data_IF_553337860679
#
_entry.id   IF_553337860679
#
_cell.length_a   1.000
_cell.length_b   1.000
_cell.length_c   1.000
_cell.angle_alpha   90.00
_cell.angle_beta   90.00
_cell.angle_gamma   90.00
#
_symmetry.space_group_name_H-M   'P 1'
#
loop_
_entity.id
_entity.type
_entity.pdbx_description
1 polymer ?
#
# COMPACT_ATOMS: atom_id res chain seq x y z
N UNK A 1 -16.60 -2.34 20.45
CA UNK A 1 -18.21 -1.87 20.83
C UNK A 1 -19.19 -1.46 20.15
N UNK A 2 -20.70 -1.54 20.00
CA UNK A 2 -21.49 -1.36 19.87
C UNK A 2 -22.35 0.19 20.37
N UNK A 3 -23.27 0.46 19.60
CA UNK A 3 -24.10 1.80 19.52
C UNK A 3 -25.23 1.54 20.44
N UNK A 4 -26.34 2.11 21.04
CA UNK A 4 -27.20 1.83 21.10
C UNK A 4 -28.60 1.24 20.40
N UNK A 5 -28.00 1.81 18.88
CA UNK A 5 -28.97 1.50 17.67
C UNK A 5 -28.27 0.52 16.66
N UNK A 6 -27.05 -0.06 17.61
CA UNK A 6 -26.39 -1.52 17.09
C UNK A 6 -25.54 -1.20 16.14
N UNK A 7 -24.57 -0.06 16.05
CA UNK A 7 -23.83 0.40 14.88
C UNK A 7 -22.01 -0.08 15.72
N UNK A 8 -21.29 -0.61 14.78
CA UNK A 8 -19.84 -0.26 15.11
C UNK A 8 -19.22 1.04 15.74
N UNK A 9 -18.53 0.76 17.18
CA UNK A 9 -18.41 2.10 17.34
C UNK A 9 -16.82 1.79 16.99
N UNK A 10 -15.84 2.48 16.34
CA UNK A 10 -14.28 2.23 16.01
C UNK A 10 -13.58 3.52 16.77
N UNK A 11 -12.40 2.81 17.30
CA UNK A 11 -11.57 3.95 18.19
C UNK A 11 -10.31 4.57 17.25
N UNK A 12 -9.90 5.59 17.43
CA UNK A 12 -9.36 6.71 16.66
C UNK A 12 -8.01 5.45 16.02
N UNK A 13 -7.70 4.57 16.70
CA UNK A 13 -6.91 3.91 16.90
C UNK A 13 -7.31 2.66 15.62
N UNK A 14 -8.51 2.13 16.18
CA UNK A 14 -8.75 1.55 14.82
C UNK A 14 -8.98 2.30 13.32
N UNK A 15 -8.92 3.77 13.24
CA UNK A 15 -9.28 4.58 12.00
C UNK A 15 -7.86 4.43 11.49
N UNK A 16 -6.77 5.15 12.30
CA UNK A 16 -5.30 4.90 12.38
C UNK A 16 -4.95 3.90 11.18
N UNK A 17 -5.62 2.83 12.00
CA UNK A 17 -4.93 0.93 11.10
C UNK A 17 -5.76 0.67 9.79
N UNK A 18 -6.62 1.39 9.31
CA UNK A 18 -7.40 1.46 7.99
C UNK A 18 -6.74 2.05 7.36
N UNK A 19 -6.51 3.40 7.62
CA UNK A 19 -5.53 4.21 6.56
C UNK A 19 -4.08 3.92 6.79
N UNK A 20 -3.42 3.00 7.50
CA UNK A 20 -2.27 2.50 6.97
C UNK A 20 -2.45 0.91 5.93
N UNK A 21 -3.82 0.67 6.22
CA UNK A 21 -4.05 -0.64 5.01
C UNK A 21 -4.43 -0.03 3.77
N UNK A 22 -4.99 1.05 3.89
CA UNK A 22 -5.16 1.91 2.68
C UNK A 22 -4.34 2.44 1.80
N UNK A 23 -2.88 2.28 1.96
CA UNK A 23 -1.49 2.62 2.24
C UNK A 23 -0.95 1.12 1.11
N UNK A 24 -0.91 0.09 1.46
CA UNK A 24 -0.69 -1.26 0.60
C UNK A 24 -1.35 -1.64 -0.15
N UNK A 25 -2.97 -1.48 -0.14
CA UNK A 25 -3.96 -1.65 -1.50
C UNK A 25 -3.23 -1.37 -2.92
N UNK A 26 -2.74 0.22 -3.53
CA UNK A 26 -2.45 0.89 -4.45
C UNK A 26 -1.21 0.26 -4.56
N UNK A 27 -0.50 -0.89 -3.62
CA UNK A 27 0.90 -1.19 -3.99
C UNK A 27 0.71 -3.03 -4.33
N UNK A 28 -0.16 -3.39 -4.75
CA UNK A 28 -1.02 -4.66 -4.37
C UNK A 28 -0.61 -5.52 -3.24
N UNK A 29 -0.66 -5.17 -2.52
CA UNK A 29 -0.42 -6.10 -0.97
C UNK A 29 -1.88 -7.09 -0.93
N UNK A 30 -1.51 -8.35 -0.91
CA UNK A 30 -2.55 -9.16 -0.39
C UNK A 30 -3.47 -8.54 1.29
N UNK A 31 -4.08 -9.06 1.30
CA UNK A 31 -4.87 -9.10 3.13
C UNK A 31 -3.61 -9.98 4.02
N UNK A 32 -3.34 -10.87 3.56
CA UNK A 32 -2.06 -12.12 3.79
C UNK A 32 -1.01 -11.32 4.52
N UNK A 33 -0.23 -10.54 3.28
CA UNK A 33 0.65 -9.74 3.45
C UNK A 33 0.64 -8.40 4.26
N UNK A 34 -0.80 -7.84 4.36
CA UNK A 34 -1.62 -7.26 4.93
C UNK A 34 -1.12 -7.38 6.32
N UNK A 35 -1.74 -8.98 6.71
CA UNK A 35 -2.11 -9.04 7.89
C UNK A 35 -0.46 -9.47 9.05
N UNK A 36 0.32 -9.66 7.82
CA UNK A 36 2.08 -10.08 8.47
C UNK A 36 2.85 -8.56 8.89
N UNK A 37 2.48 -7.54 7.74
CA UNK A 37 2.60 -6.04 8.06
C UNK A 37 2.46 -5.97 9.43
N UNK A 38 0.98 -5.59 9.51
CA UNK A 38 0.48 -5.16 11.09
C UNK A 38 0.82 -5.87 11.61
N UNK A 39 0.79 -7.59 12.06
CA UNK A 39 1.49 -8.28 13.11
C UNK A 39 3.30 -7.75 13.70
N UNK A 40 3.79 -7.19 12.74
CA UNK A 40 5.06 -6.93 12.65
C UNK A 40 4.69 -5.66 13.50
N UNK A 41 4.06 -4.43 12.74
CA UNK A 41 3.84 -3.32 13.47
C UNK A 41 3.81 -3.33 15.03
N UNK A 42 2.53 -4.18 15.09
CA UNK A 42 2.00 -4.46 16.74
C UNK A 42 3.15 -4.92 17.46
N UNK A 43 3.91 -6.07 17.34
CA UNK A 43 5.06 -6.18 17.93
C UNK A 43 6.11 -5.14 18.33
N UNK A 44 6.32 -4.44 17.06
CA UNK A 44 6.98 -3.34 17.41
C UNK A 44 6.78 -2.47 18.66
N UNK A 45 5.31 -2.05 18.10
CA UNK A 45 4.47 -1.24 19.40
C UNK A 45 4.68 -1.76 20.90
N UNK A 46 4.63 -2.98 20.84
CA UNK A 46 4.49 -3.45 22.10
C UNK A 46 5.05 -2.95 23.74
N UNK A 47 5.50 -2.64 24.43
CA UNK A 47 6.06 -2.17 25.33
C UNK A 47 6.68 -3.44 26.34
N UNK A 48 5.65 -4.43 26.01
CA UNK A 48 6.38 -5.65 26.94
C UNK A 48 7.14 -6.46 26.13
N UNK A 49 7.41 -6.51 24.52
CA UNK A 49 8.19 -7.20 23.89
C UNK A 49 9.76 -6.65 23.68
N UNK A 50 10.06 -8.32 23.92
CA UNK A 50 11.52 -7.97 24.30
C UNK A 50 12.60 -7.80 23.16
N UNK A 51 14.06 -7.63 23.59
CA UNK A 51 14.60 -7.07 22.16
C UNK A 51 14.86 -8.59 21.23
N UNK A 52 14.96 -9.77 21.97
CA UNK A 52 14.93 -11.19 21.41
C UNK A 52 13.88 -10.89 20.06
N UNK A 53 12.77 -10.54 20.62
CA UNK A 53 11.35 -10.69 19.72
C UNK A 53 11.28 -9.23 18.60
N UNK A 54 11.83 -8.45 18.96
CA UNK A 54 11.79 -7.46 18.01
C UNK A 54 12.70 -7.23 16.88
N UNK A 55 13.93 -7.77 17.23
CA UNK A 55 15.16 -7.54 16.41
C UNK A 55 14.15 -8.50 14.91
N UNK A 56 13.91 -9.91 15.06
CA UNK A 56 13.55 -10.07 13.96
C UNK A 56 12.34 -9.43 13.23
N UNK A 57 11.72 -8.81 14.08
CA UNK A 57 10.58 -7.79 13.61
C UNK A 57 10.88 -7.10 13.20
N UNK A 58 11.77 -6.53 13.30
CA UNK A 58 12.98 -4.95 12.67
C UNK A 58 13.63 -5.69 11.14
N UNK A 59 13.98 -6.32 10.91
CA UNK A 59 14.61 -7.20 9.87
C UNK A 59 13.27 -7.72 8.97
N UNK A 60 12.36 -8.01 9.38
CA UNK A 60 10.97 -8.05 8.48
C UNK A 60 10.10 -7.19 7.96
N UNK A 61 10.84 -6.22 8.53
CA UNK A 61 10.27 -4.70 8.64
C UNK A 61 11.00 -3.91 7.27
N UNK A 62 12.17 -4.28 7.32
CA UNK A 62 13.64 -4.04 6.39
C UNK A 62 12.85 -4.21 5.02
N UNK A 63 12.60 -5.99 5.24
CA UNK A 63 12.54 -6.54 3.74
C UNK A 63 10.92 -5.81 3.34
N UNK A 64 10.04 -6.10 4.10
CA UNK A 64 9.09 -5.08 3.69
C UNK A 64 9.19 -4.09 3.52
N UNK A 65 9.92 -2.92 3.94
CA UNK A 65 10.24 -1.68 3.18
C UNK A 65 10.31 -1.90 1.96
N UNK A 66 11.59 -2.99 1.69
CA UNK A 66 12.42 -3.15 0.03
C UNK A 66 11.13 -3.69 -0.72
N UNK A 67 10.17 -4.32 -0.49
CA UNK A 67 8.82 -4.62 -1.80
C UNK A 67 8.50 -3.44 -1.68
N UNK A 68 8.59 -2.79 -0.67
CA UNK A 68 7.44 -1.55 -0.97
C UNK A 68 8.66 -0.34 -2.42
N UNK A 69 9.68 -0.31 -1.77
CA UNK A 69 10.67 0.06 -2.94
C UNK A 69 10.15 -0.44 -4.56
N UNK A 70 10.50 -2.18 -4.29
CA UNK A 70 10.12 -2.53 -5.76
C UNK A 70 8.96 -2.04 -6.47
N UNK A 71 7.99 -2.06 -5.98
CA UNK A 71 6.70 -2.60 -6.43
C UNK A 71 6.17 -1.26 -6.54
N UNK A 72 7.29 0.23 -5.84
CA UNK A 72 7.15 1.53 -6.66
C UNK A 72 7.98 1.27 -8.22
N UNK A 73 8.73 1.39 -8.29
CA UNK A 73 9.60 1.03 -9.08
C UNK A 73 9.41 0.87 -10.54
N UNK A 74 8.41 -0.50 -9.69
CA UNK A 74 7.31 -1.24 -11.04
C UNK A 74 6.00 -0.35 -11.62
N UNK A 75 6.01 0.46 -10.49
CA UNK A 75 4.59 1.29 -10.72
C UNK A 75 5.25 2.16 -11.79
N UNK A 76 5.77 2.88 -11.60
CA UNK A 76 6.72 4.28 -12.39
C UNK A 76 6.92 3.33 -13.36
N UNK A 77 7.78 2.51 -13.91
CA UNK A 77 7.73 1.61 -14.65
C UNK A 77 6.26 1.30 -16.13
N UNK A 78 5.31 1.12 -15.19
CA UNK A 78 4.03 1.08 -16.11
C UNK A 78 3.63 2.31 -16.30
N UNK A 79 3.43 3.17 -15.31
CA UNK A 79 2.92 4.82 -15.50
C UNK A 79 3.92 5.07 -16.74
N UNK A 80 5.11 5.20 -16.84
CA UNK A 80 6.10 5.51 -18.34
C UNK A 80 5.48 5.25 -19.38
N UNK A 81 5.46 3.70 -19.50
CA UNK A 81 4.60 2.83 -20.76
C UNK A 81 3.64 3.20 -21.34
N UNK A 82 2.82 3.33 -20.17
CA UNK A 82 1.35 4.28 -20.45
C UNK A 82 1.19 5.39 -20.72
N UNK A 83 2.22 6.19 -20.64
CA UNK A 83 2.27 7.74 -20.84
C UNK A 83 2.56 7.48 -22.40
N UNK A 84 3.65 6.77 -22.84
CA UNK A 84 4.07 6.64 -24.10
C UNK A 84 3.08 6.11 -24.73
N UNK A 85 2.45 5.44 -24.59
CA UNK A 85 0.96 4.80 -25.40
C UNK A 85 -0.20 5.85 -25.52
N UNK A 86 -0.35 6.88 -24.61
CA UNK A 86 -0.72 7.51 -24.49
C UNK A 86 -0.50 9.15 -25.80
N UNK A 87 0.87 9.34 -25.75
CA UNK A 87 1.29 10.24 -26.60
C UNK A 87 1.05 9.60 -28.41
N UNK A 88 1.15 8.01 -28.14
CA UNK A 88 0.95 7.30 -29.76
C UNK A 88 -0.09 7.50 -30.15
N UNK A 89 -1.15 7.17 -28.93
CA UNK A 89 -2.71 7.58 -29.79
C UNK A 89 -2.66 9.15 -30.10
N UNK A 90 -2.47 9.95 -29.15
CA UNK A 90 -2.77 10.80 -29.53
C UNK A 90 -1.58 11.63 -31.09
N UNK A 91 -1.09 11.70 -31.36
CA UNK A 91 -0.52 11.27 -32.56
C UNK A 91 -0.68 10.71 -33.84
N UNK A 92 -1.36 9.77 -34.12
CA UNK A 92 -2.58 8.90 -34.19
C UNK A 92 -3.61 9.64 -34.84
N UNK A 93 -4.21 10.21 -34.07
CA UNK A 93 -5.23 11.15 -33.69
C UNK A 93 -5.10 12.26 -34.68
N UNK A 94 -3.90 12.95 -34.02
CA UNK A 94 -3.36 14.11 -35.23
C UNK A 94 -3.37 13.79 -36.86
N UNK A 95 -2.78 12.82 -36.69
CA UNK A 95 -2.55 12.54 -38.42
C UNK A 95 -3.74 12.26 -39.31
N UNK A 96 -4.69 11.57 -38.51
CA UNK A 96 -5.67 11.19 -39.17
C UNK A 96 -7.12 12.50 -39.28
N UNK A 97 -7.21 13.29 -38.78
CA UNK A 97 -7.86 14.44 -38.44
C UNK A 97 -7.66 15.41 -40.16
N UNK A 98 -8.57 15.46 -40.63
CA UNK A 98 -9.06 15.85 -42.25
C UNK A 98 -8.37 17.58 -41.62
N UNK A 99 -7.56 17.81 -42.69
CA UNK A 99 -7.35 19.56 -42.74
C UNK A 99 -9.09 19.94 -42.95
N UNK A 100 -9.66 20.91 -42.48
CA UNK A 100 -10.86 21.64 -43.11
C UNK A 100 -10.31 23.14 -43.85
#
# INVERSE_FOLDING_TARGET
>A
ARSTGGFRLYSEAAVARLELIKKMKPLGFSVEEIGEVLGILDLLQDPAATTEQTQPALDRLDEVRATVVERLEELEAKTEAARGFARDLAEIAQRNRPSE
#
